data_IF_412641775290
#
_entry.id   IF_412641775290
#
_cell.length_a   1.000
_cell.length_b   1.000
_cell.length_c   1.000
_cell.angle_alpha   90.00
_cell.angle_beta   90.00
_cell.angle_gamma   90.00
#
_symmetry.space_group_name_H-M   'P 1'
#
loop_
_entity.id
_entity.type
_entity.pdbx_description
1 polymer ?
#
# COMPACT_ATOMS: atom_id res chain seq x y z
N UNK A 1 -18.89 -5.72 17.66
CA UNK A 1 -17.85 -6.09 17.54
C UNK A 1 -18.10 -5.80 15.50
N UNK A 2 -16.79 -4.89 15.02
CA UNK A 2 -17.09 -4.52 13.84
C UNK A 2 -16.45 -5.63 12.84
N UNK A 3 -16.96 -6.31 11.86
CA UNK A 3 -16.75 -7.27 11.56
C UNK A 3 -15.83 -6.68 9.96
N UNK A 4 -15.74 -5.43 10.02
CA UNK A 4 -14.98 -4.30 8.79
C UNK A 4 -14.51 -3.08 9.67
N UNK A 5 -13.06 -3.22 9.92
CA UNK A 5 -12.32 -2.01 9.90
C UNK A 5 -11.71 -1.35 9.37
N UNK A 6 -11.81 -0.16 8.68
CA UNK A 6 -11.70 0.23 7.87
C UNK A 6 -10.88 1.69 8.07
N UNK A 7 -10.09 2.40 7.32
CA UNK A 7 -9.13 3.77 7.45
C UNK A 7 -9.03 3.95 5.82
N UNK A 8 -8.56 5.79 5.83
CA UNK A 8 -8.42 6.09 4.57
C UNK A 8 -7.60 7.52 3.98
N UNK A 9 -6.31 7.64 3.77
CA UNK A 9 -6.28 9.01 3.81
C UNK A 9 -5.53 9.06 2.44
N UNK A 10 -5.97 11.12 1.99
CA UNK A 10 -5.35 11.12 1.01
C UNK A 10 -4.34 12.16 0.92
N UNK A 11 -3.49 11.89 0.60
CA UNK A 11 -1.96 13.12 0.42
C UNK A 11 -1.72 13.45 -0.45
N UNK A 12 -0.60 14.36 -0.62
CA UNK A 12 -0.59 15.01 -2.06
C UNK A 12 0.92 14.10 -2.42
N UNK A 13 0.95 14.52 -3.95
CA UNK A 13 1.82 13.06 -4.61
C UNK A 13 3.43 14.14 -3.96
N UNK A 14 4.12 14.36 -3.41
CA UNK A 14 5.22 14.84 -2.92
C UNK A 14 6.16 13.91 -2.13
N UNK A 15 7.32 13.68 -2.27
CA UNK A 15 7.93 12.57 -1.48
C UNK A 15 7.69 12.33 0.08
N UNK A 16 7.95 13.43 1.01
CA UNK A 16 7.42 13.86 2.24
C UNK A 16 6.09 12.99 2.59
N UNK A 17 5.22 12.91 1.68
CA UNK A 17 4.09 11.94 1.75
C UNK A 17 4.19 10.31 2.35
N UNK A 18 5.23 9.87 1.54
CA UNK A 18 5.66 8.43 1.67
C UNK A 18 5.85 8.12 3.17
N UNK A 19 6.16 9.20 3.95
CA UNK A 19 6.74 8.97 5.27
C UNK A 19 5.19 8.95 6.22
N UNK A 20 4.70 9.72 6.22
CA UNK A 20 3.40 10.44 6.48
C UNK A 20 2.50 9.07 6.51
N UNK A 21 2.48 8.43 4.58
CA UNK A 21 1.72 7.20 4.78
C UNK A 21 1.74 6.51 5.42
N UNK A 22 3.10 5.72 5.58
CA UNK A 22 3.66 4.81 6.42
C UNK A 22 3.08 5.37 7.88
N UNK A 23 3.13 6.25 8.39
CA UNK A 23 3.04 7.05 9.74
C UNK A 23 1.35 6.80 10.48
N UNK A 24 0.68 7.06 9.17
CA UNK A 24 -0.99 6.79 9.28
C UNK A 24 -1.31 5.40 9.35
N UNK A 25 -0.47 4.65 8.18
CA UNK A 25 -0.74 3.09 8.67
C UNK A 25 -0.60 2.20 9.45
N UNK A 26 0.81 2.44 10.10
CA UNK A 26 1.22 2.20 11.58
C UNK A 26 0.53 2.60 12.40
N UNK A 27 -0.26 3.58 12.82
CA UNK A 27 -0.82 4.22 13.93
C UNK A 27 -2.58 3.23 13.77
N UNK A 28 -2.92 3.35 12.63
CA UNK A 28 -4.26 2.72 12.31
C UNK A 28 -3.95 1.35 13.03
N UNK A 29 -3.38 0.34 12.20
CA UNK A 29 -2.79 -1.05 12.88
C UNK A 29 -2.46 -0.64 14.21
N UNK A 30 -2.07 -0.27 14.78
CA UNK A 30 -1.42 -0.06 16.75
C UNK A 30 -3.19 -0.04 16.94
N UNK A 31 -3.42 1.15 16.62
CA UNK A 31 -5.24 0.96 16.82
C UNK A 31 -6.22 -0.01 17.30
N UNK A 32 -6.00 -1.01 15.85
CA UNK A 32 -7.01 -2.24 15.48
C UNK A 32 -6.12 -3.33 16.35
N UNK A 33 -5.13 -3.24 17.36
CA UNK A 33 -4.55 -4.42 17.90
C UNK A 33 -2.93 -4.73 17.68
N UNK A 34 -2.85 -4.25 16.45
CA UNK A 34 -1.13 -5.04 16.01
C UNK A 34 -0.38 -4.92 17.03
N UNK A 35 0.48 -5.54 17.46
CA UNK A 35 0.99 -5.15 18.70
C UNK A 35 2.83 -4.82 18.13
N UNK A 36 3.82 -3.43 18.57
CA UNK A 36 4.23 -2.55 18.00
C UNK A 36 5.66 -3.67 17.37
N UNK A 37 5.93 -4.55 17.91
CA UNK A 37 7.28 -5.88 18.03
C UNK A 37 6.11 -6.82 16.53
N UNK A 38 5.39 -6.69 16.14
CA UNK A 38 4.57 -7.67 15.44
C UNK A 38 5.50 -7.91 13.92
N UNK A 39 5.85 -8.97 13.21
CA UNK A 39 6.68 -9.00 12.04
C UNK A 39 5.34 -8.45 10.94
N UNK A 40 4.27 -8.81 11.16
CA UNK A 40 3.30 -8.21 10.14
C UNK A 40 3.47 -6.82 10.26
N UNK A 41 3.75 -5.64 11.21
CA UNK A 41 4.03 -4.40 11.12
C UNK A 41 5.05 -3.62 9.97
N UNK A 42 6.29 -4.52 10.10
CA UNK A 42 7.83 -4.23 9.53
C UNK A 42 6.98 -4.34 7.75
N UNK A 43 6.64 -5.74 7.40
CA UNK A 43 6.24 -6.05 6.12
C UNK A 43 5.25 -4.87 5.68
N UNK A 44 4.09 -4.42 6.86
CA UNK A 44 3.51 -3.49 6.04
C UNK A 44 4.17 -2.46 5.51
N UNK A 45 4.81 -1.70 6.93
CA UNK A 45 5.71 -0.58 6.50
C UNK A 45 6.65 -0.23 5.36
N UNK A 46 7.21 -1.78 5.14
CA UNK A 46 7.83 -1.89 3.81
C UNK A 46 7.06 -1.55 2.84
N UNK A 47 6.31 -2.31 2.89
CA UNK A 47 4.81 -2.39 1.81
C UNK A 47 4.34 -0.86 1.21
N UNK A 48 4.16 -0.30 2.40
CA UNK A 48 3.36 1.12 2.03
C UNK A 48 4.59 2.25 1.34
N UNK A 49 5.77 1.59 2.03
CA UNK A 49 6.29 2.49 1.17
C UNK A 49 7.09 2.43 -0.06
N UNK A 50 7.13 1.65 -0.21
CA UNK A 50 7.02 1.35 -1.82
C UNK A 50 6.25 1.67 -2.81
N UNK A 51 4.88 1.05 -2.27
CA UNK A 51 3.49 1.77 -2.97
C UNK A 51 3.58 3.07 -3.37
N UNK A 52 3.57 3.94 -1.65
CA UNK A 52 3.79 5.27 -1.66
C UNK A 52 4.27 6.15 -2.82
N UNK A 53 5.90 5.05 -2.77
CA UNK A 53 7.00 5.97 -3.55
C UNK A 53 6.54 5.74 -4.95
N UNK A 54 5.99 4.61 -5.42
CA UNK A 54 5.98 4.07 -6.79
C UNK A 54 4.70 5.53 -7.01
N UNK A 55 3.28 5.31 -6.27
CA UNK A 55 2.73 6.83 -6.18
C UNK A 55 3.22 7.87 -7.01
N UNK A 56 4.38 8.34 -5.81
CA UNK A 56 4.69 9.62 -6.02
C UNK A 56 5.38 9.59 -7.41
N UNK A 57 6.26 8.32 -7.56
CA UNK A 57 6.96 9.01 -9.15
C UNK A 57 6.81 9.15 -9.96
N UNK A 58 5.75 7.68 -10.01
CA UNK A 58 5.15 7.79 -11.85
C UNK A 58 4.13 9.10 -11.97
N UNK A 59 3.29 9.30 -10.74
CA UNK A 59 2.28 10.15 -10.97
C UNK A 59 2.78 12.04 -11.23
N UNK A 60 3.99 11.69 -10.89
CA UNK A 60 4.81 13.68 -11.25
C UNK A 60 4.16 14.45 -12.03
N UNK A 61 3.42 14.93 -11.46
CA UNK A 61 2.95 16.41 -12.72
C UNK A 61 1.45 15.74 -12.99
N UNK A 62 1.04 14.84 -12.71
CA UNK A 62 -0.05 13.91 -13.61
C UNK A 62 -1.12 13.69 -12.71
N UNK A 63 -1.07 13.54 -11.40
CA UNK A 63 -1.49 12.96 -10.16
C UNK A 63 -1.64 13.54 -8.95
N UNK A 64 -2.00 14.90 -8.45
CA UNK A 64 -2.30 15.57 -7.37
C UNK A 64 -1.70 14.99 -5.68
N UNK A 65 -2.57 13.86 -6.19
CA UNK A 65 -2.99 13.04 -5.03
C UNK A 65 -2.38 11.64 -4.72
N UNK A 66 -2.31 10.94 -3.69
CA UNK A 66 -2.90 9.29 -4.53
C UNK A 66 -3.12 9.36 -2.59
N UNK A 67 -4.03 7.71 -2.69
CA UNK A 67 -5.20 7.67 -1.40
C UNK A 67 -4.69 5.82 -0.99
N UNK A 68 -4.40 5.76 0.18
CA UNK A 68 -4.01 5.02 0.98
C UNK A 68 -5.52 4.36 1.52
N UNK A 69 -5.86 3.23 1.50
CA UNK A 69 -7.31 2.28 2.18
C UNK A 69 -6.42 2.00 2.87
N UNK A 70 -7.13 0.93 4.18
CA UNK A 70 -6.78 0.05 5.16
C UNK A 70 -8.05 -0.59 5.04
N UNK A 71 -8.50 -1.99 4.95
CA UNK A 71 -9.40 -2.69 5.92
C UNK A 71 -9.22 -3.91 6.46
N UNK A 72 -9.28 -3.96 7.58
CA UNK A 72 -8.71 -5.80 8.18
C UNK A 72 -10.62 -5.71 8.58
N UNK A 73 -10.66 -7.31 8.14
CA UNK A 73 -11.59 -8.25 7.60
C UNK A 73 -11.69 -9.34 8.51
N UNK A 74 -12.62 -9.40 9.36
CA UNK A 74 -12.89 -10.22 10.54
C UNK A 74 -11.50 -10.69 11.31
N UNK A 75 -10.85 -9.58 11.85
CA UNK A 75 -9.72 -9.88 12.57
C UNK A 75 -8.71 -10.98 11.32
N UNK A 76 -9.20 -10.80 10.07
CA UNK A 76 -8.25 -12.03 9.75
C UNK A 76 -7.48 -11.68 8.48
N UNK A 77 -7.87 -10.95 7.76
CA UNK A 77 -7.16 -10.71 6.46
C UNK A 77 -7.00 -8.79 6.36
N UNK A 78 -6.10 -8.46 6.21
CA UNK A 78 -5.65 -6.79 6.20
C UNK A 78 -4.87 -6.92 4.87
N UNK A 79 -6.21 -5.98 4.48
CA UNK A 79 -6.34 -5.08 3.04
C UNK A 79 -5.25 -3.57 3.00
N UNK A 80 -4.18 -3.47 1.99
CA UNK A 80 -3.84 -1.54 1.80
C UNK A 80 -3.80 -1.98 0.80
N UNK A 81 -4.75 -0.93 0.27
CA UNK A 81 -4.86 0.02 -1.37
C UNK A 81 -3.78 1.02 -1.44
N UNK A 82 -3.49 1.33 -2.76
CA UNK A 82 -2.83 2.67 -2.66
C UNK A 82 -3.02 3.14 -4.16
N UNK A 83 -3.82 4.04 -4.23
CA UNK A 83 -4.49 4.18 -5.55
C UNK A 83 -4.04 5.76 -5.88
N UNK A 84 -3.56 5.48 -7.67
CA UNK A 84 -3.36 6.86 -7.76
C UNK A 84 -4.56 7.09 -9.11
N UNK A 85 -4.29 8.42 -9.31
CA UNK A 85 -5.36 9.13 -10.32
C UNK A 85 -4.49 9.16 -11.83
N UNK A 86 -3.34 8.81 -12.00
CA UNK A 86 -2.85 9.06 -12.99
C UNK A 86 -3.75 8.27 -14.33
N UNK A 87 -4.07 9.43 -15.16
CA UNK A 87 -4.60 9.05 -16.10
C UNK A 87 -4.36 7.85 -17.48
N UNK A 88 -2.84 7.78 -17.21
CA UNK A 88 -2.51 6.12 -18.41
C UNK A 88 -2.21 5.53 -17.48
N UNK A 89 -2.20 4.00 -17.87
CA UNK A 89 -2.07 3.12 -17.51
C UNK A 89 -0.37 3.00 -17.65
N UNK A 90 0.52 2.41 -16.97
CA UNK A 90 2.10 2.05 -16.66
C UNK A 90 2.45 2.22 -18.68
N UNK A 91 2.69 2.96 -19.35
CA UNK A 91 3.25 2.87 -20.56
C UNK A 91 4.62 2.93 -20.31
N UNK A 92 5.42 2.46 -21.33
CA UNK A 92 6.76 1.80 -21.33
C UNK A 92 7.73 3.23 -21.15
N UNK A 93 8.02 3.00 -19.62
CA UNK A 93 8.58 4.40 -19.19
C UNK A 93 10.02 4.27 -19.35
N UNK A 94 11.10 5.06 -19.46
CA UNK A 94 12.43 4.74 -19.91
C UNK A 94 13.07 3.94 -18.70
N UNK A 95 13.64 3.08 -19.14
CA UNK A 95 14.61 2.31 -18.94
C UNK A 95 14.66 2.25 -17.27
N UNK A 96 15.36 3.56 -16.78
CA UNK A 96 15.73 3.36 -15.61
C UNK A 96 14.59 3.59 -14.54
N UNK A 97 13.88 3.95 -15.03
CA UNK A 97 12.41 4.81 -14.21
C UNK A 97 12.01 2.94 -13.72
N UNK A 98 12.18 2.21 -15.08
CA UNK A 98 11.46 0.61 -15.30
C UNK A 98 11.76 0.06 -14.08
N UNK A 99 13.30 -0.19 -14.20
CA UNK A 99 14.28 -0.60 -13.28
C UNK A 99 13.69 -0.67 -11.66
N UNK A 100 13.56 1.11 -11.55
CA UNK A 100 13.45 1.47 -10.10
C UNK A 100 11.64 0.86 -9.61
N UNK A 101 10.93 0.72 -10.71
CA UNK A 101 9.44 0.39 -10.26
C UNK A 101 9.82 -1.18 -10.42
N UNK A 102 10.50 -1.90 -10.81
CA UNK A 102 10.21 -3.08 -11.09
C UNK A 102 11.07 -3.62 -9.71
N UNK A 103 12.16 -2.63 -9.01
CA UNK A 103 12.42 -3.19 -7.93
C UNK A 103 11.74 -3.05 -7.14
N UNK A 104 11.03 -1.89 -7.03
CA UNK A 104 9.67 -1.97 -6.00
C UNK A 104 9.10 -3.00 -5.80
N UNK A 105 8.45 -3.16 -6.79
CA UNK A 105 7.28 -4.19 -6.98
C UNK A 105 7.57 -5.50 -6.88
N UNK A 106 9.10 -5.85 -7.18
CA UNK A 106 9.64 -6.87 -6.54
C UNK A 106 9.41 -7.28 -5.05
N UNK A 107 9.97 -5.92 -4.50
CA UNK A 107 9.82 -6.21 -2.99
C UNK A 107 8.48 -6.06 -2.51
N UNK A 108 7.99 -5.81 -2.88
CA UNK A 108 6.55 -5.89 -2.56
C UNK A 108 6.10 -7.60 -2.96
N UNK A 109 6.53 -7.78 -3.84
CA UNK A 109 5.73 -9.18 -4.67
C UNK A 109 6.32 -10.27 -3.37
N UNK A 110 7.69 -9.67 -3.15
CA UNK A 110 8.35 -11.12 -2.30
C UNK A 110 7.52 -10.90 -0.79
N UNK A 111 7.17 -9.57 -0.22
CA UNK A 111 6.82 -9.55 0.92
C UNK A 111 5.65 -9.80 1.09
N UNK A 112 4.72 -9.89 0.13
CA UNK A 112 3.35 -10.33 0.39
C UNK A 112 3.37 -11.95 0.32
N UNK A 113 4.68 -12.66 -0.91
CA UNK A 113 3.96 -13.86 -1.25
C UNK A 113 5.06 -14.86 0.41
N UNK A 114 6.31 -14.10 0.94
CA UNK A 114 6.35 -14.89 2.04
C UNK A 114 5.23 -14.39 2.93
N UNK A 115 4.29 -13.92 3.10
CA UNK A 115 3.22 -13.69 4.39
C UNK A 115 1.92 -14.58 3.60
N UNK A 116 2.01 -15.30 2.85
CA UNK A 116 0.52 -15.87 2.64
C UNK A 116 -0.23 -15.30 1.82
N UNK A 117 0.07 -13.59 1.49
CA UNK A 117 -1.31 -13.36 0.97
C UNK A 117 -0.68 -12.78 -0.83
N UNK A 118 -1.62 -11.91 -0.72
CA UNK A 118 -1.64 -12.00 -2.49
C UNK A 118 -1.57 -10.20 -3.06
N UNK A 119 -1.22 -10.01 -4.43
CA UNK A 119 -1.06 -9.23 -4.77
C UNK A 119 -2.28 -8.68 -5.81
N UNK A 120 -2.91 -7.50 -5.83
CA UNK A 120 -3.79 -7.16 -7.16
C UNK A 120 -3.59 -5.93 -7.44
N UNK A 121 -3.69 -5.52 -9.19
CA UNK A 121 -3.97 -4.04 -9.28
C UNK A 121 -5.06 -3.79 -10.28
N UNK A 122 -5.78 -2.94 -9.97
CA UNK A 122 -7.16 -2.82 -10.25
C UNK A 122 -7.29 -1.59 -10.69
N UNK A 123 -7.99 -1.47 -12.28
CA UNK A 123 -8.08 0.22 -12.60
C UNK A 123 -8.80 0.57 -12.12
N UNK A 124 -9.15 2.02 -12.06
CA UNK A 124 -9.92 2.66 -11.24
C UNK A 124 -11.08 3.62 -12.67
N UNK A 125 -12.04 4.09 -12.53
CA UNK A 125 -12.58 4.42 -13.09
C UNK A 125 -12.39 5.71 -13.65
N UNK A 126 -11.41 6.65 -13.04
CA UNK A 126 -11.22 7.61 -13.64
C UNK A 126 -9.60 7.74 -14.89
N UNK A 127 -9.48 6.34 -14.51
CA UNK A 127 -8.30 6.15 -15.58
C UNK A 127 -6.60 5.87 -14.61
N UNK A 128 -6.99 6.01 -13.83
CA UNK A 128 -6.31 5.58 -12.58
C UNK A 128 -5.82 4.01 -12.15
N UNK A 129 -5.31 3.56 -11.20
CA UNK A 129 -5.19 2.15 -10.48
C UNK A 129 -5.01 2.27 -9.28
N UNK A 130 -5.40 1.22 -8.47
CA UNK A 130 -5.27 0.75 -7.10
C UNK A 130 -4.49 -0.17 -6.76
N UNK A 131 -3.41 -0.33 -6.34
CA UNK A 131 -2.29 -1.90 -6.24
C UNK A 131 -3.10 -2.19 -4.64
N UNK A 132 -3.43 -3.16 -4.50
CA UNK A 132 -4.00 -3.85 -3.38
C UNK A 132 -3.23 -5.03 -2.96
N UNK A 133 -2.73 -4.93 -1.76
CA UNK A 133 -1.96 -6.34 -0.99
C UNK A 133 -3.00 -7.17 0.18
N UNK A 134 -3.07 -8.27 0.30
CA UNK A 134 -3.62 -8.73 0.88
C UNK A 134 -2.74 -9.09 2.31
N UNK A 135 -2.74 -9.61 3.71
CA UNK A 135 -1.46 -9.87 4.51
C UNK A 135 -2.60 -10.92 5.74
N UNK A 136 -2.58 -11.90 5.55
CA UNK A 136 -3.40 -12.63 6.85
C UNK A 136 -2.71 -11.67 8.27
N UNK A 137 -3.76 -11.38 8.97
CA UNK A 137 -3.16 -10.76 10.43
C UNK A 137 -2.90 -11.66 11.42
N UNK A 138 -1.62 -11.79 11.60
CA UNK A 138 -0.92 -12.59 12.50
C UNK A 138 -0.86 -11.90 13.80
N UNK A 139 -1.98 -11.83 14.60
CA UNK A 139 -2.06 -11.93 15.84
C UNK A 139 -1.00 -12.92 16.76
N UNK A 140 -0.12 -13.26 17.67
CA UNK A 140 -0.05 -14.14 18.10
C UNK A 140 -1.37 -14.85 19.12
N UNK A 141 -2.23 -15.61 19.19
CA UNK A 141 -2.90 -16.52 19.77
C UNK A 141 -1.98 -16.87 20.92
N UNK A 142 -2.08 -16.56 21.98
CA UNK A 142 -1.76 -16.47 23.95
C UNK A 142 -2.54 -17.91 24.01
#
# INVERSE_FOLDING_TARGET
MADLQEASVTLPSDPASVAAARAYVCARLAEWGLPPDAPTLDSVRLAVSELATNAVLHTSGLSPNFTVDIRLECGEHLHVGVTDSHPRWPQRLPGAVQQDNGRGMAIVRHLVAESGGTLRIIPTCDGGKTVWIMIPWAIPVL
#
